data_IF_295668139430
#
_entry.id   IF_295668139430
#
_cell.length_a   1.000
_cell.length_b   1.000
_cell.length_c   1.000
_cell.angle_alpha   90.00
_cell.angle_beta   90.00
_cell.angle_gamma   90.00
#
_symmetry.space_group_name_H-M   'P 1'
#
loop_
_entity.id
_entity.type
_entity.pdbx_description
1 polymer ?
#
# COMPACT_ATOMS: atom_id res chain seq x y z
N UNK A 1 53.43 -10.51 -16.39
CA UNK A 1 51.90 -10.38 -17.01
C UNK A 1 50.93 -10.67 -15.95
N UNK A 2 50.03 -9.76 -15.87
CA UNK A 2 49.21 -9.32 -15.18
C UNK A 2 47.56 -10.14 -15.41
N UNK A 3 46.98 -10.52 -14.35
CA UNK A 3 45.56 -11.15 -14.38
C UNK A 3 44.95 -11.03 -13.06
N UNK A 4 45.36 -10.21 -12.04
CA UNK A 4 43.85 -9.51 -11.75
C UNK A 4 42.67 -10.23 -11.14
N UNK A 5 42.36 -11.05 -9.75
CA UNK A 5 41.22 -11.03 -9.30
C UNK A 5 40.52 -10.01 -8.75
N UNK A 6 39.34 -9.65 -8.74
CA UNK A 6 38.67 -8.17 -8.28
C UNK A 6 37.85 -8.96 -6.50
N UNK A 7 38.10 -8.30 -5.85
CA UNK A 7 37.51 -8.37 -4.01
C UNK A 7 37.78 -6.92 -4.13
N UNK A 8 36.57 -6.22 -3.93
CA UNK A 8 36.15 -4.71 -3.10
C UNK A 8 35.45 -5.00 -2.18
N UNK A 9 35.86 -4.48 -0.70
CA UNK A 9 35.26 -4.39 0.71
C UNK A 9 34.82 -3.33 0.12
N UNK A 10 33.24 -2.96 1.34
CA UNK A 10 32.99 -1.64 1.94
C UNK A 10 33.50 -0.44 1.72
N UNK A 11 33.04 0.41 1.45
CA UNK A 11 33.54 1.67 2.42
C UNK A 11 31.78 2.64 2.57
N UNK A 12 31.62 3.01 3.97
CA UNK A 12 31.11 4.26 4.09
C UNK A 12 30.94 5.31 3.47
N UNK A 13 29.86 5.53 3.26
CA UNK A 13 30.17 7.29 2.60
C UNK A 13 28.84 8.10 3.31
N UNK A 14 28.88 9.08 4.38
CA UNK A 14 28.00 10.02 4.68
C UNK A 14 28.12 10.93 3.98
N UNK A 15 26.49 11.19 3.52
CA UNK A 15 26.24 12.33 2.64
C UNK A 15 25.26 13.48 3.78
N UNK A 16 25.38 14.77 2.88
CA UNK A 16 24.81 15.75 4.12
C UNK A 16 23.64 15.89 4.22
N UNK A 17 23.42 16.73 5.41
CA UNK A 17 21.98 17.54 6.02
C UNK A 17 21.64 18.89 5.51
N UNK A 18 21.12 18.65 4.21
CA UNK A 18 20.36 20.06 3.33
C UNK A 18 19.08 20.75 4.63
N UNK A 19 19.01 21.24 5.41
CA UNK A 19 18.13 21.61 5.96
C UNK A 19 17.92 22.90 4.69
N UNK A 20 16.41 22.50 4.77
CA UNK A 20 15.32 23.32 3.98
C UNK A 20 14.13 23.66 5.26
N UNK A 21 14.03 24.70 5.16
CA UNK A 21 13.17 25.46 5.81
C UNK A 21 11.40 26.30 4.69
N UNK A 22 10.77 26.11 5.01
CA UNK A 22 9.40 26.57 4.21
C UNK A 22 8.14 25.51 4.13
N UNK A 23 7.11 25.96 4.60
CA UNK A 23 6.31 25.91 4.96
C UNK A 23 5.29 24.82 4.88
N UNK A 24 4.53 24.21 5.96
CA UNK A 24 3.61 23.20 5.96
C UNK A 24 2.98 22.01 4.51
N UNK A 25 3.39 21.28 4.54
CA UNK A 25 2.83 20.11 2.95
C UNK A 25 3.42 18.64 4.02
N UNK A 26 2.29 17.99 4.51
CA UNK A 26 2.24 16.47 5.33
C UNK A 26 2.64 15.74 3.91
N UNK A 27 3.96 15.28 3.65
CA UNK A 27 4.29 14.03 2.79
C UNK A 27 4.59 13.11 3.71
N UNK A 28 3.51 11.97 3.30
CA UNK A 28 3.34 10.35 3.85
C UNK A 28 4.27 10.01 2.56
N UNK A 29 5.56 9.50 3.41
CA UNK A 29 6.04 8.57 2.76
C UNK A 29 6.05 7.04 3.23
N UNK A 30 5.72 6.02 2.31
CA UNK A 30 5.10 4.75 3.36
C UNK A 30 5.97 3.69 2.48
N UNK A 31 6.50 3.10 3.50
CA UNK A 31 7.84 2.46 3.74
C UNK A 31 7.17 1.23 4.41
N UNK A 32 6.99 -0.25 3.70
CA UNK A 32 6.13 -0.58 4.39
C UNK A 32 7.38 -2.30 4.45
N UNK A 33 6.97 -2.87 5.67
CA UNK A 33 8.26 -4.27 5.93
C UNK A 33 6.86 -5.19 5.97
N UNK A 34 6.67 -5.90 4.96
CA UNK A 34 6.30 -7.36 5.19
C UNK A 34 7.34 -8.29 5.08
N UNK A 35 7.35 -9.62 5.48
CA UNK A 35 7.65 -11.03 5.11
C UNK A 35 7.70 -11.22 3.07
N UNK A 36 9.06 -11.79 3.57
CA UNK A 36 9.66 -11.86 1.63
C UNK A 36 8.46 -12.15 0.15
N UNK A 37 8.45 -11.51 -0.15
CA UNK A 37 8.19 -11.55 -1.76
C UNK A 37 7.81 -10.58 -2.66
N UNK A 38 6.54 -10.23 -2.28
CA UNK A 38 5.63 -9.21 -2.82
C UNK A 38 5.51 -7.41 -2.50
N UNK A 39 5.76 -6.77 -3.19
CA UNK A 39 5.66 -5.17 -2.31
C UNK A 39 4.78 -4.47 -3.61
N UNK A 40 3.72 -4.62 -2.89
CA UNK A 40 2.67 -3.49 -4.23
C UNK A 40 2.89 -2.25 -3.59
N UNK A 41 2.99 -1.04 -4.67
CA UNK A 41 3.29 0.48 -4.27
C UNK A 41 1.74 0.86 -4.59
N UNK A 42 1.34 1.55 -3.36
CA UNK A 42 0.16 1.92 -3.24
C UNK A 42 -0.21 3.50 -3.54
N UNK A 43 1.06 3.97 -4.36
CA UNK A 43 1.11 5.43 -4.28
C UNK A 43 1.45 6.32 -3.25
N UNK A 44 1.94 7.69 -3.48
CA UNK A 44 1.91 8.17 -2.75
C UNK A 44 0.65 8.92 -2.48
N UNK A 45 0.34 8.88 -0.70
CA UNK A 45 -1.21 9.46 -0.74
C UNK A 45 -1.03 11.17 0.18
N UNK A 46 -1.79 11.61 0.01
CA UNK A 46 -1.60 13.00 1.13
C UNK A 46 -3.07 13.17 1.21
N UNK A 47 -3.26 12.82 2.55
CA UNK A 47 -4.82 13.12 2.86
C UNK A 47 -4.96 14.00 3.85
N UNK A 48 -5.92 14.03 4.61
CA UNK A 48 -7.07 15.00 5.49
C UNK A 48 -6.69 14.28 6.86
N UNK A 49 -6.45 14.40 8.06
CA UNK A 49 -6.96 13.80 9.37
C UNK A 49 -8.40 13.84 9.15
N UNK A 50 -8.89 12.59 9.62
CA UNK A 50 -10.32 12.13 9.64
C UNK A 50 -11.20 12.17 7.92
N UNK A 51 -10.12 12.12 7.17
CA UNK A 51 -10.79 12.10 5.81
C UNK A 51 -10.44 10.13 5.47
N UNK A 52 -11.44 9.74 4.72
CA UNK A 52 -11.16 7.95 3.81
C UNK A 52 -10.02 7.97 2.73
N UNK A 53 -9.20 7.85 2.96
CA UNK A 53 -8.52 7.05 2.04
C UNK A 53 -8.68 5.91 1.51
N UNK A 54 -8.91 5.69 0.48
CA UNK A 54 -9.21 4.82 -0.29
C UNK A 54 -8.83 4.25 -1.40
N UNK A 55 -7.91 3.25 -1.62
CA UNK A 55 -7.20 2.63 -2.75
C UNK A 55 -6.79 0.95 -3.28
N UNK A 56 -6.89 0.62 -4.61
CA UNK A 56 -6.58 -0.48 -5.22
C UNK A 56 -5.24 -0.97 -4.47
N UNK A 57 -5.25 -2.05 -3.93
CA UNK A 57 -3.41 -2.86 -4.39
C UNK A 57 -3.12 -3.43 -5.32
N UNK A 58 -2.02 -2.67 -5.56
CA UNK A 58 -2.01 -3.31 -6.98
C UNK A 58 -0.86 -4.52 -6.82
N UNK A 59 -0.56 -5.59 -7.87
CA UNK A 59 0.30 -6.44 -7.79
C UNK A 59 0.20 -7.78 -6.69
N UNK A 60 -0.72 -7.85 -6.28
CA UNK A 60 -1.08 -9.04 -5.25
C UNK A 60 -2.22 -10.02 -5.60
N UNK A 61 -1.94 -11.05 -6.42
CA UNK A 61 -3.27 -11.65 -7.09
C UNK A 61 -4.11 -12.29 -5.73
N UNK A 62 -5.35 -12.27 -6.45
CA UNK A 62 -6.40 -13.04 -5.56
C UNK A 62 -6.39 -14.71 -5.69
N UNK A 63 -5.62 -14.91 -5.07
CA UNK A 63 -5.25 -17.10 -5.24
C UNK A 63 -6.46 -17.45 -4.16
N UNK A 64 -7.09 -18.63 -4.83
CA UNK A 64 -7.92 -19.46 -3.67
C UNK A 64 -9.09 -18.85 -3.09
N UNK A 65 -8.98 -18.88 -2.07
CA UNK A 65 -10.52 -18.25 -1.44
C UNK A 65 -9.50 -16.88 -0.29
N UNK A 66 -10.15 -15.91 -1.27
CA UNK A 66 -9.42 -14.77 -0.65
C UNK A 66 -10.01 -14.04 1.06
N UNK A 67 -10.85 -14.89 1.46
CA UNK A 67 -11.23 -14.81 2.77
C UNK A 67 -10.83 -15.96 3.64
N UNK A 68 -9.76 -16.63 3.22
CA UNK A 68 -9.31 -17.47 4.33
C UNK A 68 -8.36 -17.13 5.06
N UNK A 69 -8.27 -16.94 6.09
CA UNK A 69 -7.97 -15.93 7.11
C UNK A 69 -6.26 -16.43 7.36
N UNK A 70 -5.87 -17.99 6.70
CA UNK A 70 -4.45 -18.03 6.91
C UNK A 70 -3.88 -17.72 5.27
N UNK A 71 -4.53 -17.22 4.40
CA UNK A 71 -4.50 -17.00 2.79
C UNK A 71 -4.52 -15.42 2.48
N UNK A 72 -5.07 -14.84 3.48
CA UNK A 72 -5.44 -13.09 3.24
C UNK A 72 -4.97 -12.12 4.12
N UNK A 73 -3.75 -12.52 4.78
CA UNK A 73 -3.25 -11.63 5.22
C UNK A 73 -2.23 -10.22 4.57
N UNK A 74 -3.67 -9.94 3.76
CA UNK A 74 -2.67 -8.80 2.67
C UNK A 74 -2.73 -7.30 3.66
N UNK A 75 -1.87 -6.87 4.04
CA UNK A 75 -1.57 -5.74 4.93
C UNK A 75 -0.79 -3.99 4.02
N UNK A 76 -1.18 -3.14 4.76
CA UNK A 76 -0.73 -1.82 4.14
C UNK A 76 -0.08 -0.96 5.26
N UNK A 77 1.26 -0.71 5.04
CA UNK A 77 1.97 0.13 5.91
C UNK A 77 1.81 1.77 5.46
N UNK A 78 1.46 3.03 6.84
CA UNK A 78 1.18 4.12 6.41
C UNK A 78 1.92 4.41 7.38
N UNK A 79 3.05 5.77 6.78
CA UNK A 79 3.73 6.49 8.08
C UNK A 79 3.13 8.13 7.97
N UNK A 80 2.57 7.70 9.10
CA UNK A 80 1.72 9.54 9.82
C UNK A 80 3.43 10.67 10.02
N UNK A 81 2.91 11.67 10.38
CA UNK A 81 3.59 12.87 10.97
C UNK A 81 4.44 12.47 11.74
N UNK A 82 5.70 12.94 11.88
CA UNK A 82 6.93 12.60 13.06
C UNK A 82 7.21 11.14 13.23
N UNK A 83 6.68 9.92 11.70
CA UNK A 83 7.56 8.65 11.87
C UNK A 83 6.30 7.93 12.50
N UNK A 84 5.31 8.28 12.68
CA UNK A 84 4.16 7.27 12.94
C UNK A 84 3.78 6.39 12.47
N UNK A 85 4.05 4.83 12.67
CA UNK A 85 3.64 3.81 11.54
C UNK A 85 2.11 3.38 11.66
N UNK A 86 1.18 2.92 10.38
CA UNK A 86 -0.05 2.59 11.01
C UNK A 86 -0.02 1.29 9.98
N UNK A 87 -0.13 0.12 10.86
CA UNK A 87 -0.14 -0.96 9.64
C UNK A 87 -2.38 -1.44 9.59
N UNK A 88 -2.92 -1.50 8.33
CA UNK A 88 -4.23 -1.71 8.31
C UNK A 88 -4.22 -2.63 7.40
N UNK A 89 -4.94 -3.46 7.69
CA UNK A 89 -5.49 -5.03 7.07
C UNK A 89 -6.18 -4.59 5.48
N UNK A 90 -5.85 -5.32 4.18
CA UNK A 90 -6.49 -4.91 3.02
C UNK A 90 -7.76 -5.61 3.30
N UNK A 91 -8.75 -5.82 2.32
CA UNK A 91 -9.84 -6.17 2.24
C UNK A 91 -10.16 -6.75 0.25
N UNK A 92 -10.68 -7.77 0.33
CA UNK A 92 -11.10 -7.93 -1.30
C UNK A 92 -12.98 -7.03 -1.25
N UNK A 93 -12.83 -6.06 -2.65
CA UNK A 93 -14.02 -5.35 -3.13
C UNK A 93 -14.14 -6.03 -3.71
N UNK A 94 -15.48 -5.89 -4.62
CA UNK A 94 -16.40 -5.61 -5.75
C UNK A 94 -17.04 -4.95 -5.69
N UNK A 95 -17.27 -4.01 -7.04
CA UNK A 95 -17.93 -3.21 -7.00
C UNK A 95 -19.40 -3.61 -8.03
N UNK A 96 -20.55 -3.26 -7.50
CA UNK A 96 -21.96 -3.72 -7.48
C UNK A 96 -22.51 -2.22 -8.38
N UNK A 97 -23.44 -2.44 -9.36
CA UNK A 97 -24.68 -2.10 -9.91
C UNK A 97 -25.91 -2.34 -9.45
N UNK A 98 -26.70 -1.39 -8.55
CA UNK A 98 -28.09 -2.12 -7.95
C UNK A 98 -28.80 -1.49 -8.61
N UNK A 99 -30.23 -2.11 -9.24
CA UNK A 99 -31.24 -1.99 -9.75
C UNK A 99 -32.42 -2.14 -8.91
N UNK A 100 -33.20 -1.33 -8.95
CA UNK A 100 -34.89 -2.38 -8.50
C UNK A 100 -35.54 -2.75 -9.57
N UNK A 101 -35.65 -4.11 -9.34
CA UNK A 101 -36.76 -4.53 -10.79
C UNK A 101 -37.58 -5.34 -9.76
N UNK A 102 -38.85 -5.27 -9.56
CA UNK A 102 -40.00 -5.74 -9.35
C UNK A 102 -40.48 -5.64 -7.90
N UNK A 103 -39.52 -4.80 -7.50
CA UNK A 103 -39.52 -4.34 -5.87
C UNK A 103 -38.97 -4.61 -5.08
N UNK A 104 -37.49 -5.85 -5.79
CA UNK A 104 -36.35 -6.39 -5.34
C UNK A 104 -35.27 -5.77 -5.77
N UNK A 105 -33.88 -5.72 -4.70
CA UNK A 105 -32.74 -5.32 -5.22
C UNK A 105 -32.48 -6.53 -5.54
N UNK A 106 -31.32 -6.09 -7.29
CA UNK A 106 -30.91 -6.75 -8.11
C UNK A 106 -29.49 -6.34 -8.15
N UNK A 107 -28.96 -6.73 -8.07
CA UNK A 107 -26.84 -6.83 -8.07
C UNK A 107 -26.13 -7.41 -9.23
N UNK A 108 -25.78 -6.32 -10.06
CA UNK A 108 -25.10 -6.89 -11.31
C UNK A 108 -23.23 -6.43 -10.88
N UNK A 109 -22.37 -7.24 -11.04
CA UNK A 109 -20.95 -7.13 -10.57
C UNK A 109 -20.35 -5.67 -11.73
N UNK A 110 -20.02 -4.35 -11.36
CA UNK A 110 -19.47 -3.39 -11.69
C UNK A 110 -18.56 -3.37 -12.31
N UNK A 111 -16.99 -4.10 -11.58
CA UNK A 111 -15.77 -4.31 -11.83
C UNK A 111 -15.07 -5.33 -11.32
N UNK A 112 -14.06 -5.60 -11.45
CA UNK A 112 -13.07 -7.12 -10.96
C UNK A 112 -13.43 -7.24 -8.94
N UNK A 113 -13.19 -8.54 -8.63
CA UNK A 113 -12.57 -8.78 -7.76
C UNK A 113 -11.41 -8.23 -7.81
N UNK A 114 -11.01 -7.83 -6.94
CA UNK A 114 -9.70 -6.70 -6.12
C UNK A 114 -9.75 -6.93 -4.77
N UNK A 115 -7.82 -6.63 -4.17
CA UNK A 115 -7.65 -6.05 -3.05
C UNK A 115 -7.85 -4.72 -3.09
N UNK A 116 -8.46 -4.07 -2.10
CA UNK A 116 -8.55 -2.56 -1.60
C UNK A 116 -7.84 -2.04 0.03
N UNK A 117 -7.44 -0.96 0.17
CA UNK A 117 -6.91 -0.62 1.78
C UNK A 117 -8.28 0.58 1.99
N UNK A 118 -8.50 0.50 2.86
CA UNK A 118 -8.95 2.05 3.47
C UNK A 118 -8.48 2.36 4.89
N UNK A 119 -8.20 3.87 4.64
CA UNK A 119 -7.77 4.25 6.00
C UNK A 119 -7.87 5.99 6.36
N UNK A 120 -8.05 5.48 7.74
CA UNK A 120 -8.90 7.25 8.50
C UNK A 120 -7.58 7.80 9.14
N UNK A 121 -6.95 8.54 9.04
CA UNK A 121 -5.63 9.06 9.90
C UNK A 121 -6.06 9.82 11.08
#
# INVERSE_FOLDING_TARGET
MRKQGSRIRRTSSRRPIRRVWGAGLIGFLCLGAGGPGDRANLGGCTGRVWERYEAPVEGIPLAGNPFDPDGADVRAEFEGPRGRRFEVPAFVFQDFERELVDGREKLTSAGPLEWRVRFTP
#
